data_IF_966143732934
#
_entry.id   IF_966143732934
#
_cell.length_a   1.000
_cell.length_b   1.000
_cell.length_c   1.000
_cell.angle_alpha   90.00
_cell.angle_beta   90.00
_cell.angle_gamma   90.00
#
_symmetry.space_group_name_H-M   'P 1'
#
loop_
_entity.id
_entity.type
_entity.pdbx_description
1 polymer ?
#
# COMPACT_ATOMS: atom_id res chain seq x y z
N UNK A 1 13.56 -13.55 -12.00
CA UNK A 1 13.23 -12.86 -10.87
C UNK A 1 13.14 -11.30 -11.44
N UNK A 2 13.83 -10.65 -12.04
CA UNK A 2 13.26 -9.40 -12.90
C UNK A 2 11.66 -9.10 -13.21
N UNK A 3 11.68 -9.68 -13.61
CA UNK A 3 10.33 -10.25 -14.48
C UNK A 3 9.14 -10.08 -13.44
N UNK A 4 9.60 -11.11 -11.89
CA UNK A 4 8.43 -11.20 -10.63
C UNK A 4 8.58 -10.32 -10.10
N UNK A 5 9.60 -8.97 -10.14
CA UNK A 5 9.90 -8.02 -9.27
C UNK A 5 8.82 -6.95 -9.67
N UNK A 6 8.78 -7.06 -11.85
CA UNK A 6 8.14 -5.73 -12.41
C UNK A 6 6.80 -5.91 -12.59
N UNK A 7 5.91 -7.48 -12.77
CA UNK A 7 5.27 -8.06 -13.12
C UNK A 7 3.91 -8.36 -11.96
N UNK A 8 4.65 -8.53 -11.10
CA UNK A 8 4.05 -9.21 -9.89
C UNK A 8 4.24 -8.22 -8.41
N UNK A 9 5.68 -8.31 -8.12
CA UNK A 9 5.68 -7.59 -6.74
C UNK A 9 5.78 -6.34 -6.33
N UNK A 10 6.02 -5.25 -7.37
CA UNK A 10 5.82 -4.17 -7.59
C UNK A 10 4.33 -3.58 -7.29
N UNK A 11 4.13 -4.69 -8.37
CA UNK A 11 2.38 -4.18 -8.73
C UNK A 11 1.33 -4.68 -7.43
N UNK A 12 1.51 -5.55 -7.07
CA UNK A 12 0.97 -5.44 -5.47
C UNK A 12 0.96 -5.06 -4.26
N UNK A 13 2.33 -4.26 -4.15
CA UNK A 13 2.78 -3.38 -3.34
C UNK A 13 1.81 -1.78 -3.46
N UNK A 14 1.83 -1.56 -4.28
CA UNK A 14 1.00 -0.58 -4.99
C UNK A 14 -0.66 -0.63 -4.57
N UNK A 15 -0.76 -2.04 -4.79
CA UNK A 15 -2.16 -2.12 -4.60
C UNK A 15 -2.65 -2.28 -3.41
N UNK A 16 -2.21 -2.98 -2.85
CA UNK A 16 -1.85 -3.23 -0.89
C UNK A 16 -2.33 -1.68 -0.52
N UNK A 17 -1.40 -0.78 -0.80
CA UNK A 17 -1.21 0.20 0.08
C UNK A 17 -2.23 1.17 -0.34
N UNK A 18 -2.80 1.09 -1.80
CA UNK A 18 -4.01 1.70 -2.20
C UNK A 18 -5.80 1.01 -1.53
N UNK A 19 -5.71 -0.25 -1.46
CA UNK A 19 -6.91 -1.04 -0.72
C UNK A 19 -6.51 -0.75 0.86
N UNK A 20 -5.56 -0.33 1.34
CA UNK A 20 -4.78 0.04 3.18
C UNK A 20 -5.50 1.40 3.08
N UNK A 21 -5.00 2.24 2.19
CA UNK A 21 -5.46 3.81 2.31
C UNK A 21 -7.14 4.11 2.37
N UNK A 22 -7.84 3.03 1.36
CA UNK A 22 -9.09 3.19 1.22
C UNK A 22 -9.91 2.74 2.34
N UNK A 23 -9.24 2.09 2.92
CA UNK A 23 -10.06 1.00 4.18
C UNK A 23 -9.50 2.18 5.32
N UNK A 24 -8.54 2.90 5.14
CA UNK A 24 -8.31 4.21 6.50
C UNK A 24 -9.30 5.36 6.25
N UNK A 25 -9.77 5.39 4.90
CA UNK A 25 -10.87 6.57 4.62
C UNK A 25 -11.64 6.60 4.73
N UNK A 26 -12.21 4.88 5.21
CA UNK A 26 -13.76 4.70 5.38
C UNK A 26 -13.80 4.32 6.68
N UNK A 27 -12.82 4.56 7.84
CA UNK A 27 -13.25 4.66 9.05
C UNK A 27 -13.49 6.02 9.41
N UNK A 28 -14.49 6.35 10.58
CA UNK A 28 -15.23 7.55 10.77
C UNK A 28 -13.68 8.40 11.68
N UNK A 29 -13.53 9.58 11.39
CA UNK A 29 -12.67 10.27 12.64
C UNK A 29 -13.11 10.20 13.91
N UNK A 30 -11.92 9.94 14.51
CA UNK A 30 -12.18 10.25 16.22
C UNK A 30 -13.03 10.92 16.46
N UNK A 31 -12.98 11.84 16.02
CA UNK A 31 -13.96 13.52 16.37
C UNK A 31 -15.28 13.78 16.21
N UNK A 32 -16.02 12.22 15.17
CA UNK A 32 -17.04 11.85 14.63
C UNK A 32 -17.24 10.23 15.77
N UNK A 33 -17.00 10.40 16.72
CA UNK A 33 -17.20 8.71 17.06
C UNK A 33 -18.26 9.76 18.38
N UNK A 34 -19.50 8.86 18.33
CA UNK A 34 -20.88 9.13 19.59
C UNK A 34 -20.31 8.90 20.58
N UNK A 35 -20.02 9.62 21.36
CA UNK A 35 -19.80 10.01 22.47
C UNK A 35 -20.91 9.34 24.15
N UNK A 36 -22.16 9.05 23.11
CA UNK A 36 -23.10 8.22 24.46
C UNK A 36 -23.30 6.66 24.73
N UNK A 37 -22.84 6.16 23.55
CA UNK A 37 -23.06 4.41 23.77
C UNK A 37 -22.08 3.49 23.70
N UNK A 38 -20.59 4.51 22.81
CA UNK A 38 -19.59 3.68 22.90
C UNK A 38 -17.72 4.57 23.23
N UNK A 39 -18.26 4.24 24.65
CA UNK A 39 -17.34 5.87 25.37
C UNK A 39 -15.67 5.49 24.92
N UNK A 40 -15.05 3.96 24.26
CA UNK A 40 -13.80 3.70 24.36
C UNK A 40 -13.56 4.32 22.48
N UNK A 41 -15.00 4.29 21.86
CA UNK A 41 -14.71 4.77 20.10
C UNK A 41 -13.66 5.87 19.54
N UNK A 42 -13.31 6.51 20.08
CA UNK A 42 -12.73 7.68 19.89
C UNK A 42 -11.22 7.13 19.74
N UNK A 43 -10.85 6.92 20.78
CA UNK A 43 -9.26 6.37 20.73
C UNK A 43 -9.14 4.65 20.53
N UNK A 44 -10.37 4.07 20.27
CA UNK A 44 -10.06 2.83 19.21
C UNK A 44 -9.84 3.57 17.84
N UNK A 45 -10.75 4.25 17.41
CA UNK A 45 -10.19 4.70 15.62
C UNK A 45 -9.21 5.37 15.70
N UNK A 46 -8.80 6.00 16.78
CA UNK A 46 -7.52 6.33 16.64
C UNK A 46 -6.21 5.68 16.73
N UNK A 47 -6.16 4.66 17.30
CA UNK A 47 -5.18 3.63 17.04
C UNK A 47 -5.48 2.73 16.21
N UNK A 48 -6.70 2.23 15.85
CA UNK A 48 -6.66 1.10 14.41
C UNK A 48 -6.33 2.18 13.00
N UNK A 49 -6.78 3.56 12.79
CA UNK A 49 -6.30 4.83 11.76
C UNK A 49 -4.94 4.83 12.13
N UNK A 50 -4.08 5.01 12.95
CA UNK A 50 -2.62 5.08 13.48
C UNK A 50 -2.46 3.80 12.99
N UNK A 51 -2.81 2.41 13.15
CA UNK A 51 -2.18 1.21 12.59
C UNK A 51 -2.03 1.02 11.02
N UNK A 52 -3.50 1.55 10.92
CA UNK A 52 -3.58 1.23 9.43
C UNK A 52 -2.53 1.91 8.28
N UNK A 53 -2.32 3.30 9.11
CA UNK A 53 -1.63 4.21 8.57
C UNK A 53 -0.20 3.94 8.31
N UNK A 54 0.30 3.36 9.01
CA UNK A 54 2.07 2.21 9.34
C UNK A 54 1.82 1.49 8.64
N UNK A 55 0.65 0.45 8.49
CA UNK A 55 0.65 -0.56 7.37
C UNK A 55 0.85 -0.09 5.85
N UNK A 56 -0.16 0.99 5.83
CA UNK A 56 0.05 1.42 4.22
C UNK A 56 1.37 1.85 3.40
N UNK A 57 2.04 3.03 4.51
CA UNK A 57 3.34 3.51 4.56
C UNK A 57 4.50 2.43 4.66
N UNK A 58 4.32 1.27 5.01
CA UNK A 58 5.43 0.17 4.90
C UNK A 58 4.82 -0.20 3.61
N UNK A 59 3.93 -0.35 2.86
CA UNK A 59 3.50 -0.97 1.56
C UNK A 59 3.99 0.00 0.23
N UNK A 60 4.05 1.51 0.81
CA UNK A 60 4.66 2.67 -0.12
C UNK A 60 5.83 2.23 0.03
N UNK A 61 6.58 1.94 1.48
CA UNK A 61 8.51 1.73 1.33
C UNK A 61 8.49 0.60 0.47
N UNK A 62 7.86 -0.43 0.38
CA UNK A 62 8.06 -1.62 -0.31
C UNK A 62 7.86 -1.40 -1.81
N UNK A 63 6.83 -1.09 -2.37
CA UNK A 63 7.47 -0.30 -3.43
C UNK A 63 8.33 0.70 -3.66
N UNK A 64 8.96 1.47 -3.30
CA UNK A 64 10.31 1.97 -3.10
C UNK A 64 11.53 0.95 -3.37
N UNK A 65 11.29 0.35 -2.42
CA UNK A 65 12.41 -0.56 -2.15
C UNK A 65 12.61 -1.98 -3.08
N UNK A 66 11.41 -2.36 -3.81
CA UNK A 66 11.28 -2.90 -5.32
C UNK A 66 12.00 -2.31 -6.29
N UNK A 67 11.25 -0.75 -6.23
CA UNK A 67 12.01 -0.04 -7.94
C UNK A 67 13.44 0.06 -7.36
N UNK A 68 14.27 0.53 -6.35
CA UNK A 68 15.62 -0.07 -5.82
C UNK A 68 16.18 -1.40 -6.08
N UNK A 69 15.48 -2.43 -5.65
CA UNK A 69 16.03 -3.41 -6.60
C UNK A 69 15.94 -3.58 -7.68
N UNK A 70 15.04 -2.88 -8.68
CA UNK A 70 15.28 -3.11 -10.19
C UNK A 70 16.59 -2.30 -10.66
N UNK A 71 16.32 -0.90 -10.11
CA UNK A 71 17.20 -0.27 -10.49
C UNK A 71 19.08 -0.73 -10.36
N UNK A 72 19.30 -1.19 -8.83
CA UNK A 72 20.40 -1.88 -9.08
C UNK A 72 20.56 -2.99 -9.68
N UNK A 73 20.20 -4.07 -9.54
CA UNK A 73 20.15 -4.96 -10.42
C UNK A 73 20.43 -4.70 -11.74
N UNK A 74 19.67 -3.71 -12.41
CA UNK A 74 20.25 -3.33 -13.97
C UNK A 74 21.29 -2.40 -13.84
N UNK A 75 21.81 -1.80 -12.68
CA UNK A 75 23.35 -1.48 -12.83
C UNK A 75 24.42 -2.08 -12.53
N UNK A 76 23.84 -3.09 -11.99
CA UNK A 76 24.35 -4.81 -11.97
C UNK A 76 25.15 -5.46 -13.07
N UNK A 77 24.00 -5.27 -14.61
CA UNK A 77 24.17 -6.41 -15.16
C UNK A 77 23.61 -7.29 -15.32
N UNK A 78 22.17 -7.03 -14.31
CA UNK A 78 21.45 -8.86 -14.26
C UNK A 78 20.07 -8.09 -15.13
N UNK A 79 19.86 -7.12 -15.45
CA UNK A 79 18.76 -6.97 -16.99
C UNK A 79 19.01 -7.56 -18.10
N UNK A 80 18.14 -7.93 -18.92
CA UNK A 80 17.91 -8.50 -19.74
C UNK A 80 18.69 -7.93 -21.44
N UNK A 81 19.77 -8.13 -21.83
CA UNK A 81 20.19 -7.19 -23.03
C UNK A 81 19.40 -6.19 -23.76
N UNK A 82 19.30 -4.82 -23.68
CA UNK A 82 18.78 -4.33 -24.18
C UNK A 82 17.64 -3.38 -23.38
N UNK A 83 17.30 -4.21 -22.79
CA UNK A 83 16.27 -3.25 -21.62
C UNK A 83 16.36 -2.45 -20.54
N UNK A 84 15.92 -1.07 -20.86
CA UNK A 84 16.57 -0.13 -19.82
C UNK A 84 15.82 -0.69 -18.57
N UNK A 85 16.15 -0.48 -17.56
CA UNK A 85 15.29 0.28 -16.16
C UNK A 85 14.45 1.38 -16.01
N UNK A 86 12.99 0.51 -15.95
CA UNK A 86 11.86 1.76 -16.06
C UNK A 86 11.25 1.67 -14.22
N UNK A 87 10.83 2.70 -13.99
CA UNK A 87 10.05 2.70 -12.66
C UNK A 87 8.46 1.56 -12.91
N UNK A 88 8.34 1.00 -11.47
CA UNK A 88 6.59 0.27 -11.90
C UNK A 88 6.08 0.63 -10.87
N UNK A 89 5.17 1.35 -11.11
CA UNK A 89 4.15 2.09 -10.60
C UNK A 89 2.85 2.37 -10.78
N UNK A 90 2.13 0.77 -11.28
CA UNK A 90 1.07 0.44 -11.69
C UNK A 90 0.53 -0.70 -10.65
N UNK A 91 -0.77 -0.59 -10.15
CA UNK A 91 -1.34 -1.19 -9.44
C UNK A 91 -1.28 -3.21 -10.28
N UNK A 92 -1.62 -3.71 -9.53
CA UNK A 92 -1.88 -5.35 -9.70
C UNK A 92 -3.70 -5.65 -10.56
N UNK A 93 -3.95 -6.30 -11.25
CA UNK A 93 -4.92 -6.43 -11.66
C UNK A 93 -5.49 -8.05 -11.38
N UNK A 94 -4.45 -8.31 -10.84
CA UNK A 94 -4.86 -9.65 -10.64
C UNK A 94 -4.42 -9.79 -8.78
N UNK A 95 -3.88 -9.31 -8.35
CA UNK A 95 -3.73 -8.99 -6.59
C UNK A 95 -2.72 -9.80 -6.29
N UNK A 96 -2.56 -10.09 -5.03
CA UNK A 96 -1.67 -10.44 -4.24
C UNK A 96 -1.07 -11.58 -4.96
N UNK A 97 0.32 -12.11 -4.98
CA UNK A 97 0.83 -13.52 -6.06
C UNK A 97 0.22 -14.87 -5.06
N UNK A 98 -0.39 -15.38 -6.22
CA UNK A 98 -0.83 -17.21 -5.81
C UNK A 98 -2.29 -16.86 -4.60
N UNK A 99 -3.03 -15.55 -4.56
CA UNK A 99 -4.25 -15.68 -3.80
C UNK A 99 -5.24 -15.92 -4.74
N UNK A 100 -4.94 -16.67 -5.74
CA UNK A 100 -5.77 -16.85 -7.19
C UNK A 100 -6.76 -17.62 -6.08
N UNK A 101 -7.91 -17.00 -6.47
CA UNK A 101 -9.20 -17.08 -5.61
C UNK A 101 -9.71 -16.84 -4.54
N UNK A 102 -8.47 -16.56 -3.34
CA UNK A 102 -8.45 -15.77 -2.23
C UNK A 102 -8.65 -14.72 -1.85
N UNK A 103 -8.11 -13.47 -3.11
CA UNK A 103 -8.55 -12.28 -2.51
C UNK A 103 -8.34 -11.47 -4.58
N UNK A 104 -9.70 -11.05 -4.09
CA UNK A 104 -9.32 -10.16 -5.69
C UNK A 104 -9.01 -8.61 -5.13
N UNK A 105 -8.12 -8.27 -5.93
CA UNK A 105 -7.85 -6.47 -5.58
C UNK A 105 -9.48 -5.91 -5.13
N UNK A 106 -9.72 -5.26 -4.78
CA UNK A 106 -10.68 -4.27 -4.44
C UNK A 106 -10.68 -3.13 -3.73
N UNK A 107 -11.66 -2.06 -3.60
CA UNK A 107 -11.29 -0.97 -2.80
C UNK A 107 -12.35 -0.89 -2.01
N UNK A 108 -12.11 -1.39 -0.60
CA UNK A 108 -13.38 -1.94 0.37
C UNK A 108 -13.21 -0.93 2.12
N UNK A 109 -14.51 -0.85 2.66
CA UNK A 109 -14.54 -0.29 3.58
C UNK A 109 -13.74 -1.22 4.51
N UNK A 110 -13.16 -1.16 5.84
CA UNK A 110 -12.46 -1.76 6.86
C UNK A 110 -13.81 -2.21 7.93
N UNK A 111 -14.57 -3.31 6.98
CA UNK A 111 -15.15 -4.25 7.42
C UNK A 111 -14.49 -5.44 8.02
N UNK A 112 -15.48 -6.36 8.74
CA UNK A 112 -14.35 -7.77 9.41
C UNK A 112 -14.09 -8.38 8.12
N UNK A 113 -14.99 -8.51 7.23
CA UNK A 113 -14.73 -9.23 5.83
C UNK A 113 -13.06 -8.78 5.06
N UNK A 114 -13.30 -7.37 4.97
CA UNK A 114 -11.76 -6.89 4.61
C UNK A 114 -10.77 -6.98 5.47
N UNK A 115 -10.90 -6.45 6.94
CA UNK A 115 -9.75 -7.25 7.76
C UNK A 115 -9.28 -8.63 7.87
N UNK A 116 -10.23 -9.17 7.60
CA UNK A 116 -9.95 -11.19 7.35
C UNK A 116 -9.09 -11.69 6.36
N UNK A 117 -9.29 -10.70 5.21
CA UNK A 117 -8.32 -10.73 3.97
C UNK A 117 -7.31 -10.38 4.44
N UNK A 118 -7.02 -9.16 4.83
CA UNK A 118 -5.94 -8.32 5.12
C UNK A 118 -4.74 -9.62 6.45
N UNK A 119 -5.68 -9.83 7.06
CA UNK A 119 -4.80 -10.78 7.70
C UNK A 119 -4.71 -11.70 7.14
N UNK A 120 -5.25 -12.31 6.40
CA UNK A 120 -4.81 -13.71 5.65
C UNK A 120 -3.59 -12.96 4.27
N UNK A 121 -3.91 -12.47 3.58
CA UNK A 121 -2.90 -11.54 3.20
C UNK A 121 -1.13 -11.20 3.48
N UNK A 122 -1.32 -10.97 4.77
CA UNK A 122 -0.37 -10.70 5.84
C UNK A 122 0.28 -11.24 6.27
N UNK A 123 0.07 -13.08 6.45
CA UNK A 123 0.25 -14.55 7.33
C UNK A 123 1.63 -14.34 6.86
N UNK A 124 2.07 -14.64 8.12
CA UNK A 124 3.39 -15.42 7.72
C UNK A 124 3.81 -16.50 7.21
N UNK A 125 4.50 -17.29 6.35
CA UNK A 125 4.54 -18.54 5.76
C UNK A 125 3.52 -18.46 4.92
N UNK A 126 2.70 -17.41 4.57
CA UNK A 126 1.67 -17.02 3.03
C UNK A 126 2.41 -17.25 2.21
N UNK A 127 1.52 -16.61 0.89
CA UNK A 127 2.79 -16.66 -0.31
C UNK A 127 3.05 -15.66 -0.79
N UNK A 128 2.70 -14.52 -0.43
CA UNK A 128 3.66 -13.44 -0.31
C UNK A 128 4.60 -13.34 -0.09
N UNK A 129 4.69 -13.22 1.80
CA UNK A 129 6.20 -14.05 2.60
C UNK A 129 6.92 -14.91 1.36
N UNK A 130 6.62 -16.08 1.20
CA UNK A 130 6.95 -17.11 -0.20
C UNK A 130 7.51 -16.81 -1.56
N UNK A 131 6.73 -15.21 -1.60
CA UNK A 131 7.69 -14.39 -3.21
C UNK A 131 9.00 -14.17 -2.88
N UNK A 132 8.46 -12.98 -1.32
CA UNK A 132 10.14 -12.33 -1.57
C UNK A 132 10.82 -13.00 -0.51
N UNK A 133 10.50 -14.30 -0.23
CA UNK A 133 11.50 -15.62 0.43
C UNK A 133 12.34 -16.14 -0.72
N UNK A 134 11.51 -16.60 -2.14
CA UNK A 134 12.50 -16.76 -3.55
C UNK A 134 13.22 -15.16 -3.60
N UNK A 135 13.22 -14.63 -3.89
CA UNK A 135 13.67 -13.18 -3.99
C UNK A 135 15.16 -12.95 -3.07
N UNK A 136 14.94 -13.18 -1.94
CA UNK A 136 15.90 -13.13 -0.75
C UNK A 136 16.74 -14.38 -1.57
N UNK A 137 16.21 -15.94 -1.17
CA UNK A 137 17.32 -17.19 -1.66
C UNK A 137 17.86 -16.84 -2.95
N UNK A 138 16.93 -16.13 -4.06
CA UNK A 138 18.11 -16.05 -4.97
C UNK A 138 19.08 -14.42 -4.99
N UNK A 139 19.05 -13.64 -4.24
CA UNK A 139 19.54 -12.36 -4.11
C UNK A 139 20.86 -12.85 -3.12
N UNK A 140 20.78 -14.16 -2.21
CA UNK A 140 21.90 -14.61 -1.51
C UNK A 140 23.04 -15.28 -2.30
N UNK A 141 22.81 -15.57 -3.84
CA UNK A 141 24.05 -16.24 -4.55
C UNK A 141 24.96 -15.24 -4.46
N UNK A 142 26.06 -15.97 -4.66
CA UNK A 142 27.63 -15.24 -4.92
C UNK A 142 27.35 -14.10 -5.63
N UNK A 143 27.12 -14.31 -6.96
CA UNK A 143 26.80 -13.26 -8.15
C UNK A 143 25.84 -12.01 -7.95
N UNK A 144 25.19 -11.60 -7.17
CA UNK A 144 24.73 -10.82 -6.60
C UNK A 144 25.11 -9.80 -5.26
N UNK A 145 25.44 -8.15 -5.81
CA UNK A 145 25.36 -7.83 -4.77
C UNK A 145 25.06 -8.12 -3.31
N UNK A 146 26.18 -8.05 -2.41
CA UNK A 146 25.32 -8.34 -1.14
C UNK A 146 24.14 -7.26 -0.83
N UNK A 147 24.26 -6.43 -1.32
CA UNK A 147 23.29 -4.94 -0.30
C UNK A 147 22.14 -5.04 -0.98
N UNK A 148 21.71 -5.92 -2.29
CA UNK A 148 20.23 -6.43 -2.83
C UNK A 148 19.56 -6.98 -1.53
N UNK A 149 20.57 -8.42 -1.33
CA UNK A 149 20.09 -9.48 -0.57
C UNK A 149 19.66 -8.44 0.86
N UNK A 150 20.18 -7.76 1.28
CA UNK A 150 19.88 -7.12 3.03
C UNK A 150 18.80 -6.03 2.41
N UNK A 151 18.67 -5.54 1.03
CA UNK A 151 17.22 -5.17 0.76
C UNK A 151 15.60 -5.39 0.82
N UNK A 152 16.25 -7.28 0.56
CA UNK A 152 15.12 -7.66 -0.27
C UNK A 152 14.86 -8.35 1.65
N UNK A 153 15.45 -8.76 2.04
CA UNK A 153 15.53 -9.17 3.09
C UNK A 153 14.47 -8.13 4.38
N UNK A 154 14.83 -7.13 3.97
CA UNK A 154 14.00 -5.78 4.70
C UNK A 154 12.65 -5.71 4.91
N UNK A 155 12.17 -5.44 3.69
CA UNK A 155 10.77 -6.31 2.67
C UNK A 155 10.29 -7.81 2.98
N UNK A 156 10.96 -8.93 3.60
CA UNK A 156 10.32 -9.75 3.66
C UNK A 156 10.14 -9.43 5.46
N UNK A 157 11.06 -9.28 6.13
CA UNK A 157 10.89 -8.83 7.67
C UNK A 157 9.87 -7.56 8.09
N UNK A 158 9.24 -7.12 7.32
CA UNK A 158 8.38 -5.86 7.75
C UNK A 158 7.00 -7.02 7.74
N UNK A 159 6.48 -7.65 6.88
CA UNK A 159 5.32 -8.18 6.85
C UNK A 159 4.69 -9.01 7.84
N UNK A 160 5.94 -9.39 9.21
CA UNK A 160 5.50 -10.27 10.19
C UNK A 160 4.14 -8.85 10.78
N UNK A 161 5.23 -7.31 10.74
CA UNK A 161 4.50 -6.39 11.52
C UNK A 161 3.19 -5.80 11.10
N UNK A 162 2.71 -6.04 9.81
CA UNK A 162 1.70 -6.03 9.19
C UNK A 162 0.56 -6.69 9.90
N UNK A 163 1.09 -7.96 9.98
CA UNK A 163 0.20 -9.11 10.37
C UNK A 163 -0.60 -8.91 11.66
N UNK A 164 0.58 -8.90 13.00
CA UNK A 164 0.31 -8.03 14.21
C UNK A 164 -0.70 -7.03 14.75
N UNK A 165 -0.79 -5.72 13.66
CA UNK A 165 -1.16 -4.94 13.69
C UNK A 165 -2.62 -5.05 13.07
N UNK A 166 -2.80 -5.93 11.61
CA UNK A 166 -4.39 -6.18 11.30
C UNK A 166 -4.75 -7.27 12.50
N UNK A 167 -3.96 -8.00 13.46
CA UNK A 167 -4.66 -9.14 14.10
C UNK A 167 -5.39 -8.12 15.26
N UNK A 168 -4.08 -6.89 16.12
CA UNK A 168 -4.15 -6.21 16.76
C UNK A 168 -5.76 -5.12 16.09
N UNK A 169 -5.89 -4.25 15.26
CA UNK A 169 -7.09 -3.60 14.92
C UNK A 169 -8.15 -4.70 14.88
N UNK A 170 -8.46 -5.66 14.23
CA UNK A 170 -9.49 -7.24 14.82
C UNK A 170 -9.72 -7.55 15.83
N UNK A 171 -8.71 -7.33 16.96
CA UNK A 171 -9.20 -7.23 18.34
C UNK A 171 -9.86 -6.04 18.96
N UNK A 172 -9.86 -4.88 18.37
CA UNK A 172 -10.12 -3.26 18.85
C UNK A 172 -11.34 -3.70 17.96
N UNK A 173 -11.61 -3.99 17.04
CA UNK A 173 -12.81 -3.30 16.60
C UNK A 173 -14.34 -4.69 16.94
N UNK A 174 -13.44 -5.73 17.20
CA UNK A 174 -14.97 -6.69 17.65
C UNK A 174 -15.62 -6.29 18.94
N UNK A 175 -15.16 -5.57 19.74
CA UNK A 175 -16.08 -4.61 20.85
C UNK A 175 -17.71 -4.15 20.17
N UNK A 176 -17.47 -3.68 18.39
CA UNK A 176 -18.37 -3.28 17.83
C UNK A 176 -19.21 -4.02 17.31
N UNK A 177 -18.72 -5.57 16.68
CA UNK A 177 -19.50 -6.40 16.21
C UNK A 177 -21.02 -7.25 16.91
N UNK A 178 -21.78 -6.23 17.81
CA UNK A 178 -23.14 -6.80 18.52
C UNK A 178 -23.61 -5.46 17.32
N UNK A 179 -23.21 -4.36 17.46
CA UNK A 179 -23.91 -3.18 16.76
C UNK A 179 -25.01 -3.51 15.78
N UNK A 180 -24.71 -4.59 14.72
CA UNK A 180 -24.72 -5.17 13.58
C UNK A 180 -24.29 -4.34 12.29
N UNK A 181 -24.58 -4.39 10.90
CA UNK A 181 -24.27 -3.55 10.26
C UNK A 181 -25.26 -2.26 9.86
N UNK A 182 -25.19 -1.34 9.42
CA UNK A 182 -23.97 -0.69 8.87
C UNK A 182 -22.60 -0.77 10.51
N UNK A 183 -21.56 -1.08 10.30
CA UNK A 183 -20.88 -0.98 11.51
C UNK A 183 -20.47 0.26 11.89
N UNK A 184 -20.60 0.81 13.31
CA UNK A 184 -20.88 1.89 13.56
C UNK A 184 -19.44 2.75 13.60
N UNK A 185 -18.15 2.05 13.80
CA UNK A 185 -16.74 2.79 13.28
C UNK A 185 -16.70 3.50 11.69
N UNK A 186 -17.46 2.56 10.88
CA UNK A 186 -17.76 3.09 9.46
C UNK A 186 -18.22 4.29 9.60
N UNK A 187 -17.49 5.04 8.43
CA UNK A 187 -18.27 5.50 7.26
C UNK A 187 -19.60 4.87 6.36
N UNK A 188 -20.56 5.94 5.85
CA UNK A 188 -21.63 5.18 5.06
C UNK A 188 -20.83 6.11 3.56
N UNK A 189 -19.69 5.00 2.84
CA UNK A 189 -18.81 5.69 2.00
C UNK A 189 -19.14 4.12 0.61
N UNK A 190 -19.27 5.08 -0.45
CA UNK A 190 -19.38 4.40 -1.59
C UNK A 190 -18.05 4.80 -2.77
N UNK A 191 -18.21 3.79 -3.74
CA UNK A 191 -17.08 4.27 -4.75
C UNK A 191 -17.12 5.18 -5.34
N UNK A 192 -16.67 6.81 -5.42
CA UNK A 192 -17.14 7.99 -6.54
C UNK A 192 -16.62 7.64 -8.24
N UNK A 193 -17.61 8.14 -8.60
CA UNK A 193 -17.01 8.44 -9.97
C UNK A 193 -16.14 8.72 -10.66
N UNK A 194 -15.09 8.53 -11.41
CA UNK A 194 -13.98 9.34 -12.03
C UNK A 194 -14.04 11.25 -11.81
N UNK A 195 -15.52 11.32 -12.22
CA UNK A 195 -15.81 13.25 -12.35
C UNK A 195 -16.15 13.55 -10.90
N UNK A 196 -16.62 12.27 -9.81
CA UNK A 196 -16.99 12.85 -8.70
C UNK A 196 -15.85 13.21 -8.06
N UNK A 197 -14.57 12.61 -8.08
CA UNK A 197 -13.59 12.42 -7.45
C UNK A 197 -12.25 12.58 -8.21
N UNK A 198 -12.60 13.76 -9.02
CA UNK A 198 -11.31 14.00 -10.12
C UNK A 198 -10.41 14.96 -9.51
N UNK A 199 -10.70 15.83 -8.65
CA UNK A 199 -9.21 16.54 -7.88
C UNK A 199 -8.62 15.39 -7.25
N UNK A 200 -8.83 13.97 -6.82
CA UNK A 200 -7.72 13.14 -5.94
C UNK A 200 -7.84 12.18 -6.62
N UNK A 201 -7.90 11.81 -7.86
CA UNK A 201 -7.29 11.13 -9.25
C UNK A 201 -6.77 11.84 -9.81
N UNK A 202 -6.51 13.41 -10.09
CA UNK A 202 -5.11 14.13 -10.89
C UNK A 202 -4.28 14.44 -9.73
N UNK A 203 -4.63 14.47 -8.61
CA UNK A 203 -3.25 14.89 -7.38
C UNK A 203 -2.90 13.12 -7.08
N UNK A 204 -3.67 11.98 -7.32
CA UNK A 204 -2.68 10.47 -7.43
C UNK A 204 -2.11 10.60 -8.68
N UNK A 205 -2.46 11.14 -9.98
CA UNK A 205 -1.43 10.87 -11.02
C UNK A 205 -0.70 11.54 -11.55
N UNK A 206 -0.75 12.99 -10.24
CA UNK A 206 0.86 13.81 -10.52
C UNK A 206 1.82 13.07 -9.32
N UNK A 207 1.33 12.50 -7.93
CA UNK A 207 2.13 11.96 -7.01
C UNK A 207 2.87 10.71 -8.02
N UNK A 208 2.18 9.85 -8.33
CA UNK A 208 2.78 8.77 -9.93
C UNK A 208 4.01 9.61 -10.41
N UNK A 209 3.52 10.58 -11.11
CA UNK A 209 4.66 10.95 -12.10
C UNK A 209 6.51 11.55 -11.84
N UNK A 210 5.61 12.48 -10.39
CA UNK A 210 7.05 13.03 -9.00
C UNK A 210 7.82 11.12 -8.68
N UNK A 211 6.95 10.20 -8.20
CA UNK A 211 7.63 9.26 -8.08
C UNK A 211 8.59 8.38 -9.21
N UNK A 212 7.49 8.63 -10.15
CA UNK A 212 8.49 8.09 -11.83
C UNK A 212 9.84 8.78 -12.03
N UNK A 213 9.97 10.10 -11.94
CA UNK A 213 10.82 11.25 -12.10
C UNK A 213 12.10 10.87 -10.67
N UNK A 214 11.29 10.88 -9.35
CA UNK A 214 12.33 10.42 -8.33
C UNK A 214 13.38 9.21 -8.64
N UNK A 215 12.62 8.04 -8.88
CA UNK A 215 13.20 7.04 -8.90
C UNK A 215 14.37 7.08 -10.09
N UNK A 216 13.75 7.60 -11.54
CA UNK A 216 14.62 7.80 -12.77
C UNK A 216 15.66 8.53 -12.54
N UNK A 217 15.58 9.54 -11.60
CA UNK A 217 16.81 10.50 -11.00
C UNK A 217 17.80 9.59 -10.43
N UNK A 218 17.12 8.65 -8.95
CA UNK A 218 17.93 8.12 -8.60
C UNK A 218 18.88 6.58 -9.08
N UNK A 219 18.18 6.13 -10.00
CA UNK A 219 18.86 5.20 -10.65
C UNK A 219 20.12 5.50 -11.85
N UNK A 220 19.79 7.04 -12.28
CA UNK A 220 21.04 8.12 -12.71
C UNK A 220 22.11 8.70 -12.27
N UNK A 221 21.58 8.82 -10.39
CA UNK A 221 22.81 9.21 -9.35
C UNK A 221 22.56 10.60 -9.60
N UNK A 222 21.42 11.12 -10.36
CA UNK A 222 20.95 12.81 -9.74
C UNK A 222 20.24 12.73 -8.55
N UNK A 223 21.01 12.77 -7.53
CA UNK A 223 20.54 12.66 -6.21
C UNK A 223 19.79 14.00 -5.75
N UNK A 224 20.19 15.10 -6.59
CA UNK A 224 19.83 16.13 -6.60
C UNK A 224 18.24 16.82 -7.41
N UNK A 225 18.01 16.20 -8.58
CA UNK A 225 17.10 15.84 -8.92
C UNK A 225 15.97 14.98 -8.12
N UNK A 226 16.49 13.67 -7.62
CA UNK A 226 15.63 12.67 -6.92
C UNK A 226 14.93 13.81 -5.71
N UNK A 227 15.81 14.20 -4.89
CA UNK A 227 15.65 14.54 -3.73
C UNK A 227 14.33 16.03 -4.02
N UNK A 228 14.18 17.01 -5.01
CA UNK A 228 13.09 17.68 -5.25
C UNK A 228 12.26 16.67 -5.94
N UNK A 229 12.21 16.18 -6.52
CA UNK A 229 11.16 14.91 -7.18
C UNK A 229 10.05 14.35 -5.88
N UNK A 230 11.12 13.48 -5.26
CA UNK A 230 10.42 13.34 -3.68
C UNK A 230 9.98 14.01 -2.69
N UNK A 231 10.56 15.90 -2.71
CA UNK A 231 9.73 16.39 -1.61
C UNK A 231 8.43 16.61 -2.17
N UNK A 232 8.52 17.30 -3.91
CA UNK A 232 7.27 16.77 -4.34
C UNK A 232 6.06 15.77 -4.28
N UNK A 233 6.50 14.86 -4.46
CA UNK A 233 5.84 14.08 -4.14
C UNK A 233 5.07 13.61 -3.00
N UNK A 234 6.12 14.20 -1.48
CA UNK A 234 5.77 14.35 0.06
C UNK A 234 4.60 15.72 0.01
N UNK A 235 4.40 16.31 -0.67
CA UNK A 235 3.76 17.97 -0.58
C UNK A 235 2.40 17.18 -1.32
N UNK A 236 3.00 16.77 -2.47
CA UNK A 236 1.12 15.88 -3.14
C UNK A 236 0.81 14.72 -2.14
N UNK A 237 1.33 14.15 -1.60
CA UNK A 237 0.63 12.98 -0.81
C UNK A 237 0.04 13.45 0.18
N UNK A 238 0.28 14.84 1.06
CA UNK A 238 -0.38 15.43 1.85
C UNK A 238 -1.62 15.98 1.34
N UNK A 239 -2.14 16.54 0.41
CA UNK A 239 -3.04 17.11 -0.32
C UNK A 239 -3.83 16.15 -0.97
N UNK A 240 -3.12 14.97 -1.66
CA UNK A 240 -4.35 13.72 -1.65
C UNK A 240 -4.74 13.35 -0.24
N UNK A 241 -4.05 12.84 0.87
CA UNK A 241 -4.67 12.80 2.34
C UNK A 241 -6.13 13.32 2.84
N UNK A 242 -5.54 14.65 2.35
CA UNK A 242 -6.83 15.70 3.00
C UNK A 242 -7.82 15.78 2.09
N UNK A 243 -7.64 15.69 0.63
CA UNK A 243 -8.72 15.32 -0.08
C UNK A 243 -9.53 14.11 -0.06
N UNK A 244 -8.84 12.91 -0.07
CA UNK A 244 -9.71 11.53 0.47
C UNK A 244 -10.12 12.13 1.67
N UNK A 245 -9.63 12.16 2.74
CA UNK A 245 -10.61 12.47 3.86
C UNK A 245 -11.90 13.18 3.75
N UNK A 246 -11.60 14.73 2.78
CA UNK A 246 -12.71 15.58 2.56
C UNK A 246 -14.15 14.62 1.96
N UNK A 247 -13.65 13.72 1.11
CA UNK A 247 -14.58 13.30 0.32
C UNK A 247 -14.93 12.15 1.29
N UNK A 248 -14.05 11.51 1.87
CA UNK A 248 -14.55 10.00 2.80
C UNK A 248 -16.30 10.68 3.36
N UNK A 249 -15.70 11.94 3.88
CA UNK A 249 -16.46 12.48 5.19
C UNK A 249 -17.93 13.12 4.56
N UNK A 250 -18.10 12.45 3.10
CA UNK A 250 -18.99 13.20 1.84
C UNK A 250 -19.97 11.93 1.72
N UNK A 251 -18.97 10.89 2.01
CA UNK A 251 -19.69 9.40 1.40
C UNK A 251 -18.94 9.27 0.18
N UNK A 252 -18.07 9.60 -0.30
CA UNK A 252 -17.25 9.19 -1.63
C UNK A 252 -15.82 8.60 -1.31
N UNK A 253 -15.35 7.55 -1.56
CA UNK A 253 -14.45 7.03 -1.92
C UNK A 253 -13.71 7.33 -3.15
N UNK A 254 -12.69 7.06 -3.22
CA UNK A 254 -11.41 7.26 -4.94
C UNK A 254 -11.19 6.20 -4.97
N UNK A 255 -11.80 6.14 -6.50
CA UNK A 255 -11.89 4.53 -7.45
C UNK A 255 -9.90 4.59 -8.07
N UNK A 256 -8.95 4.63 -7.05
CA UNK A 256 -7.56 4.66 -6.99
C UNK A 256 -7.50 3.80 -8.36
N UNK A 257 -8.36 2.58 -8.80
CA UNK A 257 -7.73 1.58 -9.80
C UNK A 257 -8.68 1.74 -10.70
N UNK A 258 -9.51 2.59 -11.54
CA UNK A 258 -9.76 3.68 -12.17
C UNK A 258 -8.17 4.33 -13.34
N UNK A 259 -7.42 4.36 -12.55
CA UNK A 259 -6.33 4.72 -13.30
C UNK A 259 -5.06 3.62 -13.27
N UNK A 260 -5.13 4.16 -14.86
CA UNK A 260 -3.91 2.40 -14.91
C UNK A 260 -2.18 2.51 -14.63
#
# INVERSE_FOLDING_TARGET
>A
MIAKLEGDLAPMELTLALEYLYSLFSLRAPADAPKDRWLTMADDLAAVRQSLTLVAVGEMTHLRWVNQLLWELHRAGFYPHGKPYEPVLKHSALGPIGLEGLHHPALRPLDYEALDAYVRVERPGGKLDTAYARCVATLEQPQYPRHLYELAVKIDSDGMQHYERFREMRRTLQAYRGAGRPWPYLRDIRQGTPQETKAALDLYVELLGQLREGYVCEAQRDFAAAQQAIGAARQTMDRLNRECEALAARGLGVPFFDVP
#
